data_IF_167738053950
#
_entry.id   IF_167738053950
#
_cell.length_a   1.000
_cell.length_b   1.000
_cell.length_c   1.000
_cell.angle_alpha   90.00
_cell.angle_beta   90.00
_cell.angle_gamma   90.00
#
_symmetry.space_group_name_H-M   'P 1'
#
loop_
_entity.id
_entity.type
_entity.pdbx_description
1 polymer ?
#
# COMPACT_ATOMS: atom_id res chain seq x y z
N UNK A 1 17.96 -6.71 30.21
CA UNK A 1 17.30 -5.33 29.10
C UNK A 1 17.51 -5.84 27.71
N UNK A 2 16.74 -6.25 27.03
CA UNK A 2 16.18 -6.94 25.93
C UNK A 2 16.68 -5.25 24.82
N UNK A 3 17.78 -5.53 24.21
CA UNK A 3 17.99 -4.60 23.41
C UNK A 3 16.61 -4.13 22.21
N UNK A 4 15.85 -3.08 22.33
CA UNK A 4 14.71 -2.39 21.52
C UNK A 4 15.42 -2.62 20.44
N UNK A 5 14.91 -3.65 19.23
CA UNK A 5 14.83 -3.15 17.56
C UNK A 5 13.78 -2.06 18.17
N UNK A 6 14.53 -1.45 17.30
CA UNK A 6 13.86 0.05 16.68
C UNK A 6 11.80 -0.22 17.14
N UNK A 7 11.23 0.03 17.55
CA UNK A 7 9.31 -0.25 17.54
C UNK A 7 9.27 0.73 16.67
N UNK A 8 9.59 1.89 15.59
CA UNK A 8 9.74 2.27 14.50
C UNK A 8 10.16 1.72 12.99
N UNK A 9 10.93 0.91 12.84
CA UNK A 9 11.33 0.08 11.45
C UNK A 9 9.48 -0.28 11.32
N UNK A 10 9.05 0.02 10.67
CA UNK A 10 7.66 -0.15 9.77
C UNK A 10 8.64 -1.01 9.25
N UNK A 11 7.64 -2.16 8.83
CA UNK A 11 7.80 -3.31 7.54
C UNK A 11 7.25 -2.59 6.46
N UNK A 12 7.79 -1.43 5.45
CA UNK A 12 7.12 -1.08 4.70
C UNK A 12 7.52 -2.05 3.94
N UNK A 13 7.95 -3.11 3.26
CA UNK A 13 8.07 -4.06 2.37
C UNK A 13 6.64 -4.75 2.91
N UNK A 14 6.36 -5.15 3.94
CA UNK A 14 5.02 -5.78 4.00
C UNK A 14 4.14 -5.16 3.94
N UNK A 15 4.02 -3.67 3.98
CA UNK A 15 2.50 -2.74 3.76
C UNK A 15 2.38 -2.62 2.17
N UNK A 16 3.99 -2.67 1.87
CA UNK A 16 3.58 -2.37 -0.15
C UNK A 16 2.93 -3.73 -0.46
N UNK A 17 3.16 -4.82 0.47
CA UNK A 17 2.65 -6.49 -0.24
C UNK A 17 1.08 -6.52 0.48
N UNK A 18 0.64 -5.80 1.77
CA UNK A 18 -0.77 -5.64 1.94
C UNK A 18 -1.79 -5.32 1.54
N UNK A 19 -1.63 -4.15 0.81
CA UNK A 19 -2.03 -3.46 0.21
C UNK A 19 -2.68 -4.19 -1.07
N UNK A 20 -1.70 -4.70 -1.66
CA UNK A 20 -2.31 -5.90 -3.02
C UNK A 20 -2.70 -7.31 -2.43
N UNK A 21 -2.16 -7.69 -1.53
CA UNK A 21 -3.34 -9.21 -0.96
C UNK A 21 -4.14 -8.80 -0.42
N UNK A 22 -4.61 -7.44 -0.17
CA UNK A 22 -6.31 -7.15 0.37
C UNK A 22 -7.22 -6.66 -0.90
N UNK A 23 -6.41 -6.17 -2.28
CA UNK A 23 -7.44 -6.36 -3.31
C UNK A 23 -7.34 -7.80 -3.97
N UNK A 24 -5.91 -8.61 -3.63
CA UNK A 24 -6.61 -10.16 -4.62
C UNK A 24 -7.81 -10.71 -3.98
N UNK A 25 -7.90 -10.38 -2.71
CA UNK A 25 -9.15 -11.00 -1.78
C UNK A 25 -10.40 -10.60 -2.06
N UNK A 26 -10.63 -8.97 -2.80
CA UNK A 26 -11.64 -8.60 -3.09
C UNK A 26 -11.83 -9.15 -4.81
N UNK A 27 -10.94 -9.14 -5.30
CA UNK A 27 -10.96 -9.88 -6.82
C UNK A 27 -11.46 -11.05 -6.69
N UNK A 28 -10.97 -12.23 -5.45
CA UNK A 28 -11.53 -13.38 -5.73
C UNK A 28 -12.77 -13.38 -4.77
N UNK A 29 -13.17 -12.65 -4.02
CA UNK A 29 -14.68 -12.61 -3.43
C UNK A 29 -15.77 -12.03 -4.71
N UNK A 30 -15.65 -11.23 -5.65
CA UNK A 30 -16.22 -10.76 -6.96
C UNK A 30 -16.30 -11.77 -7.51
N UNK A 31 -14.83 -12.50 -8.03
CA UNK A 31 -15.09 -13.62 -8.95
C UNK A 31 -16.38 -14.81 -8.41
N UNK A 32 -16.54 -15.12 -7.66
CA UNK A 32 -17.77 -15.96 -7.15
C UNK A 32 -18.75 -15.81 -7.77
N UNK A 33 -19.24 -14.24 -8.30
CA UNK A 33 -20.39 -13.69 -8.95
C UNK A 33 -20.41 -14.21 -9.88
N UNK A 34 -19.19 -14.00 -10.85
CA UNK A 34 -19.10 -14.28 -11.92
C UNK A 34 -19.01 -15.63 -12.44
N UNK A 35 -18.76 -16.71 -11.43
CA UNK A 35 -18.59 -17.95 -11.43
C UNK A 35 -20.04 -18.48 -11.75
N UNK A 36 -21.24 -17.70 -10.91
CA UNK A 36 -22.07 -18.09 -11.02
C UNK A 36 -23.41 -18.03 -11.67
N UNK A 37 -22.75 -16.50 -12.48
CA UNK A 37 -23.62 -15.95 -14.09
C UNK A 37 -23.27 -16.91 -14.68
N UNK A 38 -21.91 -17.45 -15.16
CA UNK A 38 -21.83 -18.77 -16.38
C UNK A 38 -22.37 -19.62 -15.96
N UNK A 39 -22.87 -20.29 -14.72
CA UNK A 39 -23.83 -21.38 -14.87
C UNK A 39 -25.37 -20.94 -15.15
N UNK A 40 -25.76 -19.93 -15.06
CA UNK A 40 -27.34 -19.91 -15.14
C UNK A 40 -27.74 -20.45 -16.27
N UNK A 41 -26.99 -20.46 -17.71
CA UNK A 41 -27.82 -21.00 -18.69
C UNK A 41 -27.42 -22.07 -18.59
N UNK A 42 -26.43 -22.78 -18.31
CA UNK A 42 -25.83 -24.57 -18.61
C UNK A 42 -26.77 -25.20 -17.36
N UNK A 43 -28.25 -24.13 -16.56
CA UNK A 43 -28.83 -25.67 -15.52
C UNK A 43 -30.00 -25.14 -15.96
N UNK A 44 -30.59 -26.57 -16.44
CA UNK A 44 -32.11 -26.60 -17.26
C UNK A 44 -33.14 -26.87 -16.04
N UNK A 45 -32.59 -26.43 -14.86
CA UNK A 45 -33.91 -27.04 -13.47
C UNK A 45 -34.10 -24.97 -12.99
N UNK A 46 -34.54 -25.01 -13.40
CA UNK A 46 -35.80 -23.44 -12.82
C UNK A 46 -35.48 -23.11 -11.61
N UNK A 47 -35.63 -24.71 -10.24
CA UNK A 47 -35.47 -24.28 -8.80
C UNK A 47 -34.28 -23.99 -8.67
N UNK A 48 -33.02 -24.73 -9.19
CA UNK A 48 -32.07 -24.81 -9.61
C UNK A 48 -31.33 -23.16 -9.58
N UNK A 49 -31.80 -22.45 -10.72
CA UNK A 49 -31.57 -21.43 -11.02
C UNK A 49 -32.09 -20.11 -9.63
N UNK A 50 -33.18 -20.38 -9.60
CA UNK A 50 -33.91 -19.55 -8.28
C UNK A 50 -32.80 -19.81 -7.08
N UNK A 51 -32.65 -20.76 -6.45
CA UNK A 51 -31.70 -20.65 -5.22
C UNK A 51 -30.06 -20.51 -5.67
N UNK A 52 -29.94 -20.36 -6.98
CA UNK A 52 -28.55 -19.77 -7.63
C UNK A 52 -28.50 -18.36 -7.07
N UNK A 53 -29.44 -17.61 -7.76
CA UNK A 53 -30.06 -16.38 -7.64
C UNK A 53 -30.23 -15.71 -6.08
N UNK A 54 -30.76 -16.34 -5.18
CA UNK A 54 -31.11 -15.77 -3.97
C UNK A 54 -29.78 -16.45 -3.33
N UNK A 55 -28.69 -17.12 -3.14
CA UNK A 55 -27.42 -17.22 -3.17
C UNK A 55 -26.48 -16.25 -3.94
N UNK A 56 -26.67 -15.87 -4.71
CA UNK A 56 -26.30 -14.86 -5.66
C UNK A 56 -25.93 -13.26 -4.98
N UNK A 57 -27.20 -13.21 -4.49
CA UNK A 57 -27.85 -11.91 -4.39
C UNK A 57 -27.34 -11.57 -2.57
N UNK A 58 -27.71 -12.76 -1.86
CA UNK A 58 -27.31 -12.52 -0.42
C UNK A 58 -25.94 -12.53 -0.31
N UNK A 59 -24.78 -13.09 -1.34
CA UNK A 59 -23.36 -13.43 -1.33
C UNK A 59 -23.47 -11.92 -1.88
N UNK A 60 -23.70 -11.10 -3.02
CA UNK A 60 -23.34 -9.65 -3.02
C UNK A 60 -23.71 -9.17 -1.68
N UNK A 61 -24.76 -8.81 -1.15
CA UNK A 61 -25.16 -7.79 -0.07
C UNK A 61 -24.42 -8.68 1.23
N UNK A 62 -24.08 -9.56 1.40
CA UNK A 62 -22.52 -10.13 2.17
C UNK A 62 -21.11 -9.55 2.07
N UNK A 63 -21.02 -9.21 0.80
CA UNK A 63 -19.23 -9.43 1.01
C UNK A 63 -19.72 -7.63 0.32
N UNK A 64 -20.23 -7.21 0.16
CA UNK A 64 -20.35 -5.63 -0.41
C UNK A 64 -19.55 -4.72 0.48
N UNK A 65 -19.64 -4.80 1.86
CA UNK A 65 -19.40 -4.07 3.05
C UNK A 65 -17.79 -4.69 3.07
N UNK A 66 -17.62 -5.86 2.85
CA UNK A 66 -15.99 -6.44 3.42
C UNK A 66 -14.81 -5.91 2.15
N UNK A 67 -15.45 -6.10 1.04
CA UNK A 67 -14.91 -5.21 -0.33
C UNK A 67 -14.35 -3.97 0.31
N UNK A 68 -15.64 -3.11 0.41
CA UNK A 68 -14.92 -1.79 0.65
C UNK A 68 -14.01 -1.08 2.25
N UNK A 69 -14.63 -2.46 2.87
CA UNK A 69 -13.26 -2.54 4.03
C UNK A 69 -11.60 -2.59 3.70
N UNK A 70 -11.92 -3.51 2.93
CA UNK A 70 -10.81 -4.00 2.06
C UNK A 70 -9.81 -3.24 1.24
N UNK A 71 -10.39 -2.36 0.56
CA UNK A 71 -10.28 -0.95 -0.52
C UNK A 71 -9.95 -0.01 0.88
N UNK A 72 -10.38 0.24 1.95
CA UNK A 72 -10.15 1.30 2.76
C UNK A 72 -8.80 0.73 3.53
N UNK A 73 -8.61 -0.29 4.01
CA UNK A 73 -7.12 -0.84 4.72
C UNK A 73 -6.13 -0.82 3.79
N UNK A 74 -6.78 -1.12 2.31
CA UNK A 74 -5.44 -1.10 1.30
C UNK A 74 -4.66 0.29 1.00
N UNK A 75 -5.81 1.23 1.24
CA UNK A 75 -5.52 2.89 0.83
C UNK A 75 -5.02 3.34 1.91
N UNK A 76 -5.03 2.63 3.27
CA UNK A 76 -4.20 3.65 4.49
C UNK A 76 -2.96 2.74 4.29
N UNK A 77 -2.38 1.68 4.62
CA UNK A 77 -1.60 0.86 3.81
C UNK A 77 -0.43 1.38 2.95
N UNK A 78 -0.98 1.81 1.60
CA UNK A 78 -0.32 2.52 0.70
C UNK A 78 -0.16 4.18 1.24
N UNK A 79 -1.30 4.62 1.90
CA UNK A 79 -0.62 6.26 2.36
C UNK A 79 0.27 6.06 3.51
N UNK A 80 0.54 5.47 4.26
CA UNK A 80 1.27 4.66 5.11
C UNK A 80 2.45 4.67 4.46
N UNK A 81 2.89 3.84 3.84
CA UNK A 81 4.34 3.62 2.45
C UNK A 81 4.30 5.00 2.30
N UNK A 82 3.65 6.06 1.40
CA UNK A 82 4.29 7.04 0.89
C UNK A 82 4.50 8.44 1.28
N UNK A 83 4.07 8.58 2.54
CA UNK A 83 3.93 9.29 3.52
C UNK A 83 5.65 9.32 4.37
N UNK A 84 5.67 7.84 4.67
CA UNK A 84 7.34 7.12 4.77
C UNK A 84 8.21 7.63 3.69
N UNK A 85 7.97 7.41 2.36
CA UNK A 85 8.96 7.80 1.91
C UNK A 85 9.12 8.93 1.08
N UNK A 86 8.15 9.64 1.38
CA UNK A 86 8.21 11.26 1.28
C UNK A 86 9.42 11.31 2.56
N UNK A 87 9.17 11.13 3.96
CA UNK A 87 9.41 11.41 4.68
C UNK A 87 11.30 11.07 4.74
N UNK A 88 11.34 9.78 4.01
CA UNK A 88 12.91 9.25 3.99
C UNK A 88 13.68 10.21 2.97
N UNK A 89 13.55 10.57 2.08
CA UNK A 89 13.73 11.64 0.80
C UNK A 89 13.65 13.03 1.43
N UNK A 90 12.70 13.58 2.14
CA UNK A 90 12.89 15.50 2.40
C UNK A 90 14.03 14.97 3.60
N UNK A 91 14.56 13.66 4.34
CA UNK A 91 15.41 13.73 5.65
C UNK A 91 17.12 13.79 4.59
N UNK A 92 16.96 12.34 3.42
CA UNK A 92 18.06 12.30 2.61
C UNK A 92 18.58 13.93 1.61
N UNK A 93 17.79 14.75 1.32
CA UNK A 93 17.93 16.08 0.75
C UNK A 93 18.08 17.12 2.13
N UNK A 94 17.95 17.03 3.04
CA UNK A 94 18.73 17.69 3.79
C UNK A 94 20.23 17.88 4.30
N UNK A 95 20.19 16.13 4.81
CA UNK A 95 21.64 15.74 4.99
C UNK A 95 22.57 16.34 4.20
N UNK A 96 22.48 15.50 2.36
CA UNK A 96 22.98 15.89 1.41
C UNK A 96 22.72 17.65 1.45
N UNK A 97 21.67 18.47 1.44
CA UNK A 97 22.17 19.94 1.55
C UNK A 97 23.15 20.31 2.46
N UNK A 98 23.28 20.40 4.04
CA UNK A 98 23.98 20.13 4.78
C UNK A 98 25.47 20.02 4.56
N UNK A 99 26.10 18.60 3.94
CA UNK A 99 27.28 17.93 3.80
C UNK A 99 27.62 19.02 2.41
N UNK A 100 27.31 19.57 1.45
CA UNK A 100 27.21 19.87 0.76
C UNK A 100 27.69 21.60 1.18
N UNK A 101 27.26 21.84 1.97
CA UNK A 101 27.07 23.56 2.61
C UNK A 101 28.70 23.29 3.59
N UNK A 102 29.03 22.26 4.44
CA UNK A 102 30.17 22.44 4.95
C UNK A 102 31.73 22.55 3.95
N UNK A 103 31.18 21.14 2.63
CA UNK A 103 32.87 21.44 1.54
C UNK A 103 32.74 23.32 0.81
N UNK A 104 31.80 23.56 1.22
CA UNK A 104 32.30 24.78 0.48
C UNK A 104 32.38 25.89 1.41
N UNK A 105 32.17 25.42 2.79
CA UNK A 105 33.18 26.35 3.79
C UNK A 105 34.27 26.26 3.66
N UNK A 106 34.65 24.87 3.59
CA UNK A 106 36.54 24.94 3.94
C UNK A 106 37.38 25.39 2.70
N UNK A 107 36.65 25.69 1.66
CA UNK A 107 37.29 26.41 0.38
C UNK A 107 37.78 27.71 0.39
N UNK A 108 37.38 28.86 1.48
CA UNK A 108 37.28 30.20 0.85
C UNK A 108 38.85 30.68 2.04
N UNK A 109 39.58 30.25 2.71
CA UNK A 109 40.38 30.56 3.34
C UNK A 109 41.94 30.27 2.81
N UNK A 110 42.94 30.93 1.71
CA UNK A 110 43.53 30.35 0.88
C UNK A 110 44.22 31.70 -0.48
N UNK A 111 43.75 32.77 -0.01
CA UNK A 111 44.33 34.00 -1.01
C UNK A 111 44.16 35.16 -0.67
N UNK A 112 45.06 35.60 0.27
CA UNK A 112 45.49 36.99 1.03
C UNK A 112 46.42 37.02 1.89
N UNK A 113 47.58 37.54 1.68
CA UNK A 113 48.99 37.81 1.97
C UNK A 113 49.94 37.54 1.19
N UNK A 114 50.83 38.60 0.89
CA UNK A 114 52.17 38.38 0.21
C UNK A 114 52.52 39.42 -0.85
N UNK A 115 52.59 40.92 -0.33
CA UNK A 115 53.15 41.89 -0.85
C UNK A 115 54.66 41.54 -0.55
N UNK A 116 55.37 41.50 -1.22
CA UNK A 116 57.03 42.08 -1.92
C UNK A 116 57.48 42.23 -3.52
#
# INVERSE_FOLDING_TARGET
MGKGKSDLALPLSELEGYGRQLRSLKTRLNHTKKLFESYKDDIGDGSVNDALGDFESNWEDGREDITQQLDALADMSDAVVREFKKLDDDLTKKVEGAVKTEDQRGGKSGKGGGEK
#
